data_IF_885063491844
#
_entry.id   IF_885063491844
#
_cell.length_a   1.000
_cell.length_b   1.000
_cell.length_c   1.000
_cell.angle_alpha   90.00
_cell.angle_beta   90.00
_cell.angle_gamma   90.00
#
_symmetry.space_group_name_H-M   'P 1'
#
loop_
_entity.id
_entity.type
_entity.pdbx_description
1 polymer ?
#
# COMPACT_ATOMS: atom_id res chain seq x y z
N UNK A 1 3.16 -35.21 -11.06
CA UNK A 1 2.89 -34.63 -10.62
C UNK A 1 3.38 -34.34 -10.82
N UNK A 2 3.15 -34.96 -11.02
CA UNK A 2 3.11 -34.67 -10.72
C UNK A 2 3.30 -33.30 -10.44
N UNK A 3 3.10 -33.03 -10.71
CA UNK A 3 3.16 -32.94 -10.17
C UNK A 3 3.76 -32.01 -10.16
N UNK A 4 3.93 -32.71 -10.12
CA UNK A 4 3.88 -31.42 -10.37
C UNK A 4 3.76 -30.84 -10.10
N UNK A 5 3.98 -31.06 -9.94
CA UNK A 5 3.70 -30.16 -9.84
C UNK A 5 3.88 -29.76 -9.45
N UNK A 6 4.07 -29.72 -9.33
CA UNK A 6 3.78 -28.74 -9.17
C UNK A 6 4.37 -28.50 -8.76
N UNK A 7 4.12 -27.67 -8.89
CA UNK A 7 4.22 -27.10 -8.56
C UNK A 7 4.50 -26.14 -7.80
N UNK A 8 4.29 -26.21 -8.22
CA UNK A 8 4.05 -25.56 -8.16
C UNK A 8 4.45 -24.44 -7.41
N UNK A 9 4.29 -24.28 -7.82
CA UNK A 9 3.47 -24.12 -7.07
C UNK A 9 3.76 -23.70 -6.56
N UNK A 10 3.51 -23.30 -6.48
CA UNK A 10 3.95 -22.68 -6.13
C UNK A 10 4.12 -21.50 -5.35
N UNK A 11 3.77 -21.66 -5.46
CA UNK A 11 3.79 -21.07 -5.20
C UNK A 11 3.21 -19.97 -4.85
N UNK A 12 2.64 -20.17 -4.79
CA UNK A 12 2.32 -19.71 -4.77
C UNK A 12 1.86 -18.57 -4.15
N UNK A 13 2.02 -18.78 -4.04
CA UNK A 13 2.13 -18.02 -3.32
C UNK A 13 1.29 -17.36 -2.83
N UNK A 14 1.96 -17.65 -2.25
CA UNK A 14 1.63 -17.08 -1.75
C UNK A 14 0.42 -16.27 -1.45
N UNK A 15 0.58 -16.52 -1.21
CA UNK A 15 -0.63 -15.73 -1.88
C UNK A 15 -0.24 -14.84 -1.91
N UNK A 16 -0.20 -14.45 -3.31
CA UNK A 16 0.07 -13.05 -3.85
C UNK A 16 -0.58 -12.24 -2.33
N UNK A 17 0.47 -11.02 -2.06
CA UNK A 17 -0.15 -9.89 -0.90
C UNK A 17 -0.72 -8.94 -1.69
N UNK A 18 -1.97 -8.70 -1.15
CA UNK A 18 -2.81 -7.80 -1.87
C UNK A 18 -2.04 -6.61 -1.19
N UNK A 19 -2.46 -5.15 -1.28
CA UNK A 19 -1.75 -3.82 -1.36
C UNK A 19 -3.00 -2.78 -2.25
N UNK A 20 -3.55 -2.22 -1.17
CA UNK A 20 -4.37 -0.99 -1.55
C UNK A 20 -3.35 0.43 -1.56
N UNK A 21 -3.74 0.60 -2.66
CA UNK A 21 -3.03 1.44 -3.40
C UNK A 21 -4.41 2.80 -3.12
N UNK A 22 -3.78 4.06 -2.43
CA UNK A 22 -5.16 4.60 -2.64
C UNK A 22 -4.68 6.72 -3.00
N UNK A 23 -5.04 6.91 -4.50
CA UNK A 23 -4.07 8.03 -4.66
C UNK A 23 -5.65 8.76 -5.55
N UNK A 24 -6.14 10.39 -5.09
CA UNK A 24 -6.62 10.85 -6.29
C UNK A 24 -6.53 11.27 -7.48
N UNK A 25 -5.08 11.16 -7.71
CA UNK A 25 -4.61 11.29 -9.13
C UNK A 25 -4.52 9.68 -9.69
N UNK A 26 -5.56 9.34 -10.58
CA UNK A 26 -5.97 8.36 -11.94
C UNK A 26 -4.64 7.87 -12.31
N UNK A 27 -3.73 8.80 -12.68
CA UNK A 27 -2.52 8.27 -13.44
C UNK A 27 -1.37 7.74 -12.46
N UNK A 28 -1.33 8.53 -11.30
CA UNK A 28 -0.56 8.46 -10.80
C UNK A 28 -0.99 6.65 -9.97
N UNK A 29 -1.65 6.93 -9.56
CA UNK A 29 -2.46 5.06 -9.04
C UNK A 29 -2.19 4.00 -9.87
N UNK A 30 -2.77 4.47 -11.20
CA UNK A 30 -2.14 3.30 -12.49
C UNK A 30 -0.81 3.32 -12.37
N UNK A 31 0.31 4.12 -12.40
CA UNK A 31 1.57 3.66 -12.28
C UNK A 31 1.82 3.11 -11.59
N UNK A 32 1.49 3.10 -10.31
CA UNK A 32 1.76 2.58 -8.84
C UNK A 32 1.48 0.94 -9.28
N UNK A 33 0.32 0.39 -9.19
CA UNK A 33 0.15 -0.63 -9.28
C UNK A 33 0.60 -1.05 -10.67
N UNK A 34 0.94 -0.46 -11.41
CA UNK A 34 1.96 -1.26 -12.57
C UNK A 34 3.31 -1.74 -12.35
N UNK A 35 3.86 -0.79 -11.00
CA UNK A 35 5.46 -1.19 -10.58
C UNK A 35 4.89 -2.34 -9.59
N UNK A 36 3.83 -2.22 -8.65
CA UNK A 36 3.38 -3.41 -8.24
C UNK A 36 2.96 -4.63 -8.13
N UNK A 37 2.79 -4.32 -9.89
CA UNK A 37 2.47 -5.86 -10.56
C UNK A 37 3.99 -6.58 -11.18
N UNK A 38 5.01 -5.61 -11.55
CA UNK A 38 6.28 -6.17 -11.78
C UNK A 38 6.70 -6.90 -10.78
N UNK A 39 6.39 -6.40 -9.42
CA UNK A 39 6.93 -6.93 -8.14
C UNK A 39 6.21 -8.05 -7.87
N UNK A 40 5.49 -8.69 -8.29
CA UNK A 40 4.66 -9.66 -7.74
C UNK A 40 3.76 -9.79 -7.22
N UNK A 41 3.07 -8.08 -6.78
CA UNK A 41 2.24 -7.68 -6.01
C UNK A 41 0.98 -7.48 -6.77
N UNK A 42 -0.27 -8.25 -5.98
CA UNK A 42 -1.83 -7.65 -6.47
C UNK A 42 -1.84 -6.49 -5.81
N UNK A 43 -2.82 -5.75 -6.67
CA UNK A 43 -2.92 -4.30 -5.71
C UNK A 43 -4.58 -4.19 -6.12
N UNK A 44 -5.32 -3.38 -5.71
CA UNK A 44 -6.50 -2.66 -5.84
C UNK A 44 -6.46 -0.91 -5.80
N UNK A 45 -6.72 -0.43 -6.99
CA UNK A 45 -6.88 1.33 -6.76
C UNK A 45 -7.89 2.19 -6.29
N UNK A 46 -7.85 3.16 -5.44
CA UNK A 46 -9.03 3.88 -4.89
C UNK A 46 -8.61 5.33 -4.91
N UNK A 47 -9.43 5.87 -5.81
CA UNK A 47 -9.17 7.35 -5.63
C UNK A 47 -10.06 8.40 -4.71
N UNK A 48 -10.60 7.71 -3.84
CA UNK A 48 -11.55 8.10 -2.95
C UNK A 48 -10.71 7.18 -1.53
N UNK A 49 -9.73 8.07 -0.73
CA UNK A 49 -9.91 7.79 0.65
C UNK A 49 -10.60 7.59 1.82
N UNK A 50 -12.07 7.77 1.15
CA UNK A 50 -12.97 7.61 2.52
C UNK A 50 -13.69 6.05 1.45
N UNK A 51 -13.93 5.73 0.42
CA UNK A 51 -14.23 4.62 -0.24
C UNK A 51 -13.07 3.40 0.02
N UNK A 52 -11.67 3.83 0.29
CA UNK A 52 -11.12 2.76 0.32
C UNK A 52 -10.93 2.76 1.49
N UNK A 53 -11.07 3.49 3.07
CA UNK A 53 -11.52 3.04 3.97
C UNK A 53 -12.50 1.87 4.33
N UNK A 54 -13.87 2.09 3.53
CA UNK A 54 -14.99 1.43 3.68
C UNK A 54 -14.49 0.10 3.17
N UNK A 55 -13.79 -0.12 2.14
CA UNK A 55 -13.58 -0.97 1.37
C UNK A 55 -12.28 -1.79 2.28
N UNK A 56 -11.52 -1.31 3.08
CA UNK A 56 -11.01 -1.87 4.57
C UNK A 56 -11.66 -2.23 5.52
N UNK A 57 -12.41 -1.43 5.66
CA UNK A 57 -13.49 -2.17 6.64
C UNK A 57 -14.10 -3.04 6.56
N UNK A 58 -14.77 -3.52 5.26
CA UNK A 58 -15.52 -4.95 5.01
C UNK A 58 -14.67 -5.71 4.23
N UNK A 59 -13.71 -5.32 3.83
CA UNK A 59 -12.55 -6.42 3.64
C UNK A 59 -12.60 -7.82 4.16
N UNK A 60 -12.14 -8.93 3.30
CA UNK A 60 -11.99 -10.11 4.11
C UNK A 60 -11.43 -11.58 3.26
N UNK A 61 -10.22 -11.59 3.52
CA UNK A 61 -9.17 -11.03 4.37
C UNK A 61 -8.95 -9.60 3.89
N UNK A 62 -8.03 -8.89 4.88
CA UNK A 62 -8.10 -7.11 4.33
C UNK A 62 -6.68 -7.30 3.63
N UNK A 63 -6.49 -6.08 3.04
CA UNK A 63 -4.89 -6.28 2.49
C UNK A 63 -3.98 -6.20 3.54
N UNK A 64 -2.80 -6.54 2.97
CA UNK A 64 -1.45 -6.70 4.07
C UNK A 64 -0.22 -5.42 4.18
N UNK A 65 -1.12 -4.48 2.76
CA UNK A 65 -0.33 -3.27 3.01
C UNK A 65 -1.07 -2.44 2.24
N UNK A 66 -1.02 -0.90 2.96
CA UNK A 66 -1.90 0.30 2.65
C UNK A 66 -0.55 1.26 1.80
N UNK A 67 -0.59 1.72 0.69
CA UNK A 67 0.04 2.79 0.40
C UNK A 67 -0.65 3.70 -0.26
N UNK A 68 -0.37 4.94 0.26
CA UNK A 68 -1.25 6.28 0.03
C UNK A 68 -0.37 7.30 -0.30
N UNK A 69 -1.26 8.07 -0.92
CA UNK A 69 -0.90 9.44 -0.82
C UNK A 69 -1.10 10.26 0.20
N UNK A 70 -0.35 11.38 0.43
CA UNK A 70 -0.64 12.07 1.52
C UNK A 70 -2.23 13.02 1.49
N UNK A 71 -1.94 14.03 0.27
CA UNK A 71 -2.37 14.63 0.16
C UNK A 71 -3.78 14.74 -1.14
N UNK A 72 -4.90 14.11 -0.28
CA UNK A 72 -6.34 13.82 -0.56
C UNK A 72 -7.09 14.81 -0.33
N UNK A 73 -8.57 15.14 -1.03
CA UNK A 73 -9.15 15.40 -0.45
C UNK A 73 -10.54 14.71 0.13
N UNK A 74 -11.07 15.63 1.12
CA UNK A 74 -11.92 14.95 2.33
C UNK A 74 -10.73 14.04 3.83
N UNK A 75 -10.02 13.07 3.19
CA UNK A 75 -9.23 12.66 4.26
C UNK A 75 -7.65 11.87 3.85
N UNK A 76 -6.61 13.12 4.59
CA UNK A 76 -5.31 12.56 4.35
C UNK A 76 -4.64 11.37 4.65
N UNK A 77 -4.10 11.12 3.20
CA UNK A 77 -3.07 9.43 3.78
C UNK A 77 -3.05 9.52 5.38
N UNK A 78 -2.73 10.15 5.65
CA UNK A 78 -2.01 10.24 7.43
C UNK A 78 -3.48 9.53 8.26
N UNK A 79 -5.23 10.24 8.29
CA UNK A 79 -5.63 9.86 9.07
C UNK A 79 -6.36 8.43 8.20
N UNK A 80 -5.85 7.96 7.27
CA UNK A 80 -6.32 7.02 6.20
C UNK A 80 -5.83 5.83 7.06
N UNK A 81 -4.42 5.86 6.89
CA UNK A 81 -3.44 4.83 8.07
C UNK A 81 -3.94 4.94 9.47
N UNK A 82 -4.18 6.06 9.90
CA UNK A 82 -4.30 6.03 11.25
C UNK A 82 -6.04 4.87 11.50
N UNK A 83 -6.74 5.36 10.67
CA UNK A 83 -8.18 4.82 10.83
C UNK A 83 -7.93 3.23 10.44
N UNK A 84 -7.45 2.82 9.44
CA UNK A 84 -6.98 1.65 8.88
C UNK A 84 -6.33 0.86 10.07
N UNK A 85 -5.20 1.56 10.78
CA UNK A 85 -4.67 0.67 12.07
C UNK A 85 -5.53 0.76 12.96
N UNK A 86 -6.47 1.46 13.23
CA UNK A 86 -7.41 1.19 14.29
C UNK A 86 -8.05 -0.02 14.36
N UNK A 87 -8.44 -0.58 12.37
CA UNK A 87 -9.08 -1.25 13.03
C UNK A 87 -8.33 -3.10 12.51
N UNK A 88 -7.20 -2.49 12.15
CA UNK A 88 -6.35 -3.68 12.25
C UNK A 88 -4.80 -3.40 12.33
N UNK A 89 -4.00 -3.08 13.73
CA UNK A 89 -2.90 -2.80 14.08
C UNK A 89 -1.75 -3.26 13.13
N UNK A 90 -1.85 -4.10 12.60
CA UNK A 90 -0.12 -5.07 12.28
C UNK A 90 -0.32 -4.83 10.80
N UNK A 91 -1.59 -3.91 10.90
CA UNK A 91 -1.34 -3.61 9.09
C UNK A 91 0.04 -2.62 8.76
N UNK A 92 0.52 -3.46 7.52
CA UNK A 92 1.93 -2.37 7.07
C UNK A 92 1.52 -1.17 6.25
N UNK A 93 2.03 0.11 6.48
CA UNK A 93 1.56 1.21 5.49
C UNK A 93 2.97 1.93 4.95
N UNK A 94 2.63 2.22 4.04
CA UNK A 94 3.42 3.54 2.69
C UNK A 94 2.88 4.62 2.66
N UNK A 95 3.62 5.99 3.18
CA UNK A 95 2.21 6.93 2.67
C UNK A 95 3.96 7.96 1.93
N UNK A 96 3.34 7.97 0.98
CA UNK A 96 4.27 9.02 -0.12
C UNK A 96 3.74 10.28 -0.72
N UNK A 97 4.54 11.36 -0.79
CA UNK A 97 4.31 12.30 -1.05
C UNK A 97 5.48 13.77 -1.30
N UNK A 98 4.92 14.27 -2.28
CA UNK A 98 5.67 14.84 -2.57
C UNK A 98 6.59 16.33 -1.94
N UNK A 99 6.10 16.53 -0.88
CA UNK A 99 6.12 17.73 -0.33
C UNK A 99 6.77 17.61 1.32
N UNK A 100 8.03 18.48 1.56
CA UNK A 100 9.18 17.72 2.47
C UNK A 100 8.63 18.08 3.70
N UNK A 101 7.40 19.23 3.82
CA UNK A 101 7.22 19.39 4.92
C UNK A 101 5.88 18.60 5.63
N UNK A 102 5.54 17.61 4.95
CA UNK A 102 5.39 16.58 4.80
C UNK A 102 5.58 15.42 5.78
N UNK A 103 6.92 15.17 5.67
CA UNK A 103 7.78 14.38 5.96
C UNK A 103 7.98 14.90 7.82
N UNK A 104 8.13 16.14 8.07
CA UNK A 104 8.22 16.96 9.12
C UNK A 104 7.23 16.50 10.44
N UNK A 105 6.08 15.47 9.92
CA UNK A 105 4.36 15.62 10.85
C UNK A 105 4.97 14.54 11.24
N UNK A 106 6.07 14.51 12.22
CA UNK A 106 6.88 13.47 13.37
C UNK A 106 5.58 13.84 14.84
N UNK A 107 4.99 14.64 14.98
CA UNK A 107 3.97 14.60 15.78
C UNK A 107 2.70 14.21 16.11
N UNK A 108 2.25 13.16 14.88
CA UNK A 108 1.16 12.46 14.18
C UNK A 108 1.27 11.12 15.31
N UNK A 109 0.62 11.37 16.04
CA UNK A 109 0.55 9.29 17.05
C UNK A 109 0.97 8.59 15.78
N UNK A 110 0.01 8.27 15.08
CA UNK A 110 0.07 6.79 13.90
C UNK A 110 1.22 7.39 13.08
N UNK A 111 2.59 6.82 13.23
CA UNK A 111 3.28 6.69 11.69
C UNK A 111 3.35 5.84 11.25
N UNK A 112 3.29 6.15 9.30
CA UNK A 112 3.54 5.25 8.88
C UNK A 112 4.76 3.91 8.84
N UNK A 113 4.97 2.87 8.42
CA UNK A 113 5.83 2.14 8.74
C UNK A 113 7.05 2.49 8.03
N UNK A 114 6.90 3.25 6.57
CA UNK A 114 7.91 3.94 5.81
C UNK A 114 7.10 4.57 4.96
N UNK A 115 7.88 5.97 4.66
CA UNK A 115 7.65 6.78 4.20
C UNK A 115 8.53 7.10 2.52
N UNK A 116 7.43 7.72 1.30
CA UNK A 116 8.59 7.40 0.39
C UNK A 116 8.45 8.71 -0.46
N UNK A 117 9.00 9.33 -0.51
CA UNK A 117 9.11 10.67 -1.18
C UNK A 117 9.21 10.35 -2.79
N UNK A 118 7.80 11.49 -3.42
CA UNK A 118 7.97 11.58 -4.71
C UNK A 118 9.21 12.71 -5.79
N UNK A 119 9.36 12.48 -6.56
CA UNK A 119 9.00 11.41 -7.18
C UNK A 119 9.95 10.15 -6.60
N UNK A 120 9.69 8.74 -7.56
CA UNK A 120 10.33 7.89 -6.97
C UNK A 120 10.32 6.74 -7.94
N UNK A 121 11.70 5.95 -8.08
CA UNK A 121 11.54 4.81 -8.95
C UNK A 121 10.86 3.98 -8.63
N UNK A 122 10.70 3.12 -9.70
CA UNK A 122 9.89 1.31 -9.73
C UNK A 122 10.89 0.73 -8.48
N UNK A 123 12.11 0.38 -9.18
CA UNK A 123 13.02 -0.24 -8.44
C UNK A 123 13.22 0.56 -6.57
N UNK A 124 13.06 1.45 -6.23
CA UNK A 124 12.65 2.34 -5.23
C UNK A 124 11.47 1.74 -4.31
N UNK A 125 10.53 1.54 -5.29
CA UNK A 125 9.79 1.55 -4.63
C UNK A 125 9.32 -0.27 -4.12
N UNK A 126 9.37 -1.03 -5.02
CA UNK A 126 9.83 -2.06 -5.27
C UNK A 126 10.40 -2.75 -4.11
N UNK A 127 11.78 -2.30 -4.07
CA UNK A 127 12.73 -2.49 -2.66
C UNK A 127 12.06 -2.30 -1.20
N UNK A 128 11.36 -0.85 -1.28
CA UNK A 128 10.97 -1.07 0.23
C UNK A 128 9.63 -1.67 0.68
N UNK A 129 8.65 -1.94 -0.28
CA UNK A 129 7.51 -2.98 -0.13
C UNK A 129 8.09 -4.01 0.03
N UNK A 130 9.03 -4.56 -0.82
CA UNK A 130 9.51 -5.78 -0.37
C UNK A 130 10.19 -5.93 1.19
N UNK A 131 11.05 -4.99 1.74
CA UNK A 131 11.75 -4.59 3.01
C UNK A 131 10.41 -4.98 4.06
N UNK A 132 9.32 -3.78 3.69
CA UNK A 132 8.45 -3.76 4.54
C UNK A 132 7.73 -5.61 4.87
N UNK A 133 7.52 -5.94 3.53
CA UNK A 133 6.83 -7.14 3.68
C UNK A 133 7.40 -8.23 4.40
N UNK A 134 8.63 -8.35 3.94
CA UNK A 134 9.31 -9.41 4.22
C UNK A 134 10.08 -9.25 6.00
N UNK A 135 9.56 -8.46 6.53
CA UNK A 135 9.00 -8.30 7.75
C UNK A 135 7.96 -8.80 8.77
#
# INVERSE_FOLDING_TARGET
>A
MDESNNETKPTAPEPSLLVYVVDDEPMVGDVVQAILKLGGYRSICFQDPVRALQAFTEANPRPALLLTDFQMPQMTGRELIQRCKEIQPELKTILYSGNVQEDTVAMYRTRPDRFLRKPFTPKTLIDIVNSIVAT
#
